data_IF_297460496394
#
_entry.id   IF_297460496394
#
_cell.length_a   1.000
_cell.length_b   1.000
_cell.length_c   1.000
_cell.angle_alpha   90.00
_cell.angle_beta   90.00
_cell.angle_gamma   90.00
#
_symmetry.space_group_name_H-M   'P 1'
#
loop_
_entity.id
_entity.type
_entity.pdbx_description
1 polymer ?
#
# COMPACT_ATOMS: atom_id res chain seq x y z
N UNK A 1 8.19 -4.86 -59.02
CA UNK A 1 9.38 -3.89 -58.17
C UNK A 1 8.57 -4.96 -56.56
N UNK A 2 8.98 -5.32 -56.47
CA UNK A 2 9.00 -6.25 -55.01
C UNK A 2 10.04 -5.23 -53.73
N UNK A 3 9.12 -4.50 -52.66
CA UNK A 3 9.77 -4.17 -51.40
C UNK A 3 11.18 -4.80 -51.15
N UNK A 4 12.41 -4.20 -50.95
CA UNK A 4 13.09 -5.16 -50.04
C UNK A 4 12.88 -5.05 -48.44
N UNK A 5 14.12 -5.98 -48.25
CA UNK A 5 13.84 -5.93 -46.39
C UNK A 5 14.25 -5.10 -45.90
N UNK A 6 13.77 -4.67 -44.76
CA UNK A 6 14.20 -3.27 -44.11
C UNK A 6 15.40 -4.18 -43.05
N UNK A 7 16.27 -3.22 -42.68
CA UNK A 7 17.26 -3.79 -41.91
C UNK A 7 16.52 -4.53 -40.53
N UNK A 8 16.01 -3.95 -39.83
CA UNK A 8 14.98 -4.23 -38.64
C UNK A 8 14.33 -5.72 -39.02
N UNK A 9 14.20 -6.06 -40.33
CA UNK A 9 13.69 -7.23 -40.74
C UNK A 9 14.65 -8.45 -41.14
N UNK A 10 15.48 -7.96 -41.34
CA UNK A 10 16.79 -8.97 -41.51
C UNK A 10 16.95 -9.18 -40.28
N UNK A 11 17.38 -8.14 -38.86
CA UNK A 11 17.77 -8.63 -37.56
C UNK A 11 17.05 -9.50 -37.57
N UNK A 12 15.63 -9.48 -37.48
CA UNK A 12 15.03 -10.91 -36.96
C UNK A 12 14.69 -12.07 -37.31
N UNK A 13 15.46 -12.10 -39.13
CA UNK A 13 15.84 -13.23 -39.23
C UNK A 13 17.59 -13.65 -38.72
N UNK A 14 18.45 -13.06 -38.68
CA UNK A 14 19.42 -13.12 -37.64
C UNK A 14 19.19 -13.96 -36.56
N UNK A 15 18.17 -13.43 -35.48
CA UNK A 15 18.20 -13.89 -34.31
C UNK A 15 17.37 -15.04 -34.01
N UNK A 16 16.82 -15.89 -34.81
CA UNK A 16 16.44 -16.98 -35.53
C UNK A 16 14.74 -17.42 -34.87
N UNK A 17 14.46 -16.09 -34.55
CA UNK A 17 12.75 -16.06 -33.82
C UNK A 17 11.97 -16.99 -34.66
N UNK A 18 11.11 -17.31 -33.95
CA UNK A 18 10.42 -18.72 -34.82
C UNK A 18 8.99 -17.85 -34.29
N UNK A 19 8.52 -16.83 -34.81
CA UNK A 19 6.97 -15.79 -34.92
C UNK A 19 6.45 -16.00 -36.03
N UNK A 20 5.18 -15.46 -35.98
CA UNK A 20 4.03 -15.18 -36.90
C UNK A 20 4.94 -14.56 -38.35
N UNK A 21 5.41 -13.65 -38.12
CA UNK A 21 6.20 -12.69 -39.20
C UNK A 21 7.19 -13.07 -39.84
N UNK A 22 7.74 -14.50 -39.53
CA UNK A 22 9.40 -14.84 -40.07
C UNK A 22 9.12 -15.90 -41.37
N UNK A 23 7.81 -16.36 -41.62
CA UNK A 23 7.76 -17.07 -42.73
C UNK A 23 7.68 -16.10 -44.34
N UNK A 24 7.21 -15.06 -44.34
CA UNK A 24 6.83 -14.26 -45.29
C UNK A 24 8.25 -13.69 -45.70
N UNK A 25 9.27 -13.00 -45.06
CA UNK A 25 10.30 -12.85 -45.05
C UNK A 25 11.23 -14.14 -45.32
N UNK A 26 11.46 -15.36 -44.76
CA UNK A 26 11.81 -16.29 -45.36
C UNK A 26 11.46 -16.60 -46.94
N UNK A 27 10.49 -16.33 -47.02
CA UNK A 27 9.76 -16.56 -48.76
C UNK A 27 10.56 -15.78 -49.77
N UNK A 28 10.38 -14.15 -49.26
CA UNK A 28 10.91 -12.90 -49.76
C UNK A 28 12.54 -13.43 -50.11
N UNK A 29 13.35 -13.62 -49.51
CA UNK A 29 14.54 -13.70 -49.23
C UNK A 29 15.20 -15.28 -50.31
N UNK A 30 14.44 -16.31 -50.31
CA UNK A 30 14.54 -17.39 -51.32
C UNK A 30 14.49 -16.65 -52.64
N UNK A 31 13.65 -15.56 -53.06
CA UNK A 31 13.37 -15.14 -54.41
C UNK A 31 14.11 -14.07 -54.47
N UNK A 32 14.64 -12.80 -53.77
CA UNK A 32 15.55 -11.59 -54.08
C UNK A 32 16.88 -12.17 -53.64
N UNK A 33 17.60 -11.92 -55.06
CA UNK A 33 19.23 -12.35 -54.77
C UNK A 33 20.39 -11.30 -53.92
N UNK A 34 19.51 -9.88 -53.55
CA UNK A 34 19.90 -8.73 -52.81
C UNK A 34 19.82 -9.03 -51.73
N UNK A 35 18.64 -9.03 -51.23
CA UNK A 35 18.69 -9.24 -49.91
C UNK A 35 19.04 -11.05 -49.26
N UNK A 36 19.27 -11.89 -49.97
CA UNK A 36 19.85 -12.53 -49.69
C UNK A 36 21.30 -12.79 -49.14
N UNK A 37 21.89 -11.69 -50.32
CA UNK A 37 22.97 -11.47 -49.66
C UNK A 37 23.46 -10.83 -48.43
N UNK A 38 22.71 -9.45 -48.43
CA UNK A 38 22.52 -8.91 -47.12
C UNK A 38 22.34 -9.64 -46.05
N UNK A 39 21.63 -10.89 -45.71
CA UNK A 39 21.27 -11.78 -45.00
C UNK A 39 22.43 -12.85 -44.57
N UNK A 40 23.48 -13.03 -45.75
CA UNK A 40 24.34 -14.38 -46.17
C UNK A 40 25.31 -12.99 -45.01
N UNK A 41 25.85 -11.84 -45.65
CA UNK A 41 26.89 -11.37 -45.06
C UNK A 41 26.77 -10.94 -43.49
N UNK A 42 25.38 -10.67 -43.04
CA UNK A 42 24.76 -10.38 -41.79
C UNK A 42 25.49 -12.08 -41.20
N UNK A 43 24.93 -12.91 -41.68
CA UNK A 43 25.54 -14.13 -40.77
C UNK A 43 26.73 -14.28 -40.99
N UNK A 44 27.72 -13.90 -41.53
CA UNK A 44 29.11 -14.03 -41.59
C UNK A 44 29.33 -13.20 -40.49
N UNK A 45 28.99 -11.76 -40.14
CA UNK A 45 29.60 -11.06 -39.00
C UNK A 45 28.85 -11.64 -37.91
N UNK A 46 27.84 -12.17 -38.06
CA UNK A 46 27.33 -12.45 -36.30
C UNK A 46 28.49 -13.82 -36.28
N UNK A 47 28.62 -14.67 -36.83
CA UNK A 47 29.52 -15.76 -37.02
C UNK A 47 30.69 -15.54 -36.13
N UNK A 48 31.21 -14.11 -36.44
CA UNK A 48 32.36 -13.93 -36.03
C UNK A 48 32.57 -13.37 -34.66
N UNK A 49 31.69 -12.62 -34.57
CA UNK A 49 31.08 -11.81 -33.26
C UNK A 49 30.91 -13.31 -32.23
N UNK A 50 30.25 -14.27 -32.50
CA UNK A 50 30.17 -15.51 -31.68
C UNK A 50 31.70 -16.29 -31.23
N UNK A 51 32.63 -15.74 -31.97
CA UNK A 51 33.78 -16.44 -31.63
C UNK A 51 34.50 -15.21 -30.25
N UNK A 52 33.71 -14.56 -30.17
CA UNK A 52 34.77 -13.64 -29.01
C UNK A 52 34.72 -14.29 -28.02
N UNK A 53 35.23 -14.31 -27.16
CA UNK A 53 35.04 -15.32 -25.57
C UNK A 53 34.47 -14.56 -24.63
N UNK A 54 33.47 -15.61 -24.61
CA UNK A 54 31.76 -15.24 -23.12
C UNK A 54 32.44 -14.78 -22.06
N UNK A 55 32.23 -13.63 -21.87
CA UNK A 55 32.50 -12.74 -20.80
C UNK A 55 31.47 -13.38 -19.33
N UNK A 56 32.32 -14.09 -18.58
CA UNK A 56 30.65 -14.37 -17.10
C UNK A 56 31.02 -13.11 -16.42
N UNK A 57 29.34 -13.22 -16.23
CA UNK A 57 29.08 -12.02 -15.37
C UNK A 57 29.88 -12.16 -13.93
N UNK A 58 30.14 -11.40 -13.00
CA UNK A 58 30.88 -11.56 -11.40
C UNK A 58 29.60 -12.17 -10.66
N UNK A 59 30.22 -13.26 -9.20
CA UNK A 59 29.26 -13.70 -8.77
C UNK A 59 28.45 -12.74 -8.05
N UNK A 60 26.64 -13.19 -7.81
CA UNK A 60 25.88 -12.37 -7.38
C UNK A 60 25.43 -11.20 -8.83
N UNK A 61 25.41 -11.27 -9.73
CA UNK A 61 25.40 -10.40 -10.66
C UNK A 61 23.65 -10.42 -11.05
N UNK A 62 23.10 -11.54 -10.94
CA UNK A 62 21.68 -11.87 -11.29
C UNK A 62 20.89 -11.05 -9.69
N UNK A 63 21.90 -11.57 -8.63
CA UNK A 63 20.45 -11.42 -7.53
C UNK A 63 20.82 -10.05 -7.38
N UNK A 64 21.90 -9.09 -7.70
CA UNK A 64 22.29 -7.35 -7.27
C UNK A 64 21.11 -6.68 -8.95
N UNK A 65 21.13 -7.21 -9.75
CA UNK A 65 20.16 -7.09 -10.50
C UNK A 65 18.61 -7.04 -10.59
N UNK A 66 18.37 -8.25 -10.10
CA UNK A 66 16.56 -8.61 -9.44
C UNK A 66 16.35 -7.98 -8.66
N UNK A 67 17.36 -7.10 -7.77
CA UNK A 67 17.02 -6.31 -6.30
C UNK A 67 16.84 -5.09 -6.85
N UNK A 68 17.22 -4.42 -8.12
CA UNK A 68 16.93 -3.90 -8.56
C UNK A 68 15.87 -3.39 -9.70
N UNK A 69 15.16 -4.90 -9.97
CA UNK A 69 14.05 -4.82 -11.11
C UNK A 69 13.17 -4.47 -10.07
N UNK A 70 12.21 -3.24 -10.05
CA UNK A 70 10.68 -3.71 -10.01
C UNK A 70 9.92 -4.61 -10.66
N UNK A 71 9.93 -5.83 -10.29
CA UNK A 71 8.93 -6.34 -10.94
C UNK A 71 7.72 -6.24 -10.12
N UNK A 72 6.66 -5.70 -11.21
CA UNK A 72 5.10 -5.46 -10.70
C UNK A 72 4.39 -6.89 -10.82
N UNK A 73 4.47 -7.39 -9.40
CA UNK A 73 3.40 -8.52 -9.20
C UNK A 73 2.48 -8.28 -8.78
N UNK A 74 1.33 -8.50 -9.86
CA UNK A 74 -0.35 -8.43 -9.61
C UNK A 74 -0.47 -8.34 -8.21
N UNK A 75 -1.21 -7.95 -7.23
CA UNK A 75 -1.65 -7.65 -5.47
C UNK A 75 -2.27 -9.37 -5.41
N UNK A 76 -2.77 -9.64 -6.22
CA UNK A 76 -3.59 -11.02 -5.88
C UNK A 76 -2.71 -12.51 -6.68
N UNK A 77 -1.87 -11.95 -7.13
CA UNK A 77 -0.15 -13.24 -7.01
C UNK A 77 0.36 -13.53 -5.71
N UNK A 78 0.50 -12.03 -5.16
CA UNK A 78 1.24 -12.25 -3.80
C UNK A 78 -0.15 -12.94 -2.98
N UNK A 79 -0.82 -12.30 -2.70
CA UNK A 79 -2.25 -12.90 -2.06
C UNK A 79 -2.22 -14.34 -1.98
N UNK A 80 -1.99 -14.81 -2.98
CA UNK A 80 -2.23 -16.41 -3.50
C UNK A 80 -1.02 -17.05 -2.63
N UNK A 81 0.57 -16.29 -2.64
CA UNK A 81 1.24 -17.26 -2.18
C UNK A 81 1.14 -17.26 -0.43
N UNK A 82 0.35 -16.35 0.07
CA UNK A 82 0.13 -15.76 1.30
C UNK A 82 -0.74 -17.12 2.04
N UNK A 83 -1.64 -17.12 0.98
CA UNK A 83 -3.15 -18.07 1.21
C UNK A 83 -2.22 -19.78 1.32
N UNK A 84 -1.68 -19.77 0.22
CA UNK A 84 -0.81 -21.45 -0.24
C UNK A 84 -0.04 -21.58 1.02
N UNK A 85 0.64 -20.74 1.87
CA UNK A 85 1.42 -21.49 2.76
C UNK A 85 0.29 -21.91 4.47
N UNK A 86 -0.64 -21.21 4.22
CA UNK A 86 -1.92 -21.61 5.52
C UNK A 86 -2.71 -22.72 4.98
N UNK A 87 -2.49 -23.45 3.16
CA UNK A 87 -3.77 -24.06 2.95
C UNK A 87 -3.16 -25.81 3.23
N UNK A 88 -3.13 -26.51 3.77
CA UNK A 88 -2.99 -27.93 3.91
C UNK A 88 -2.98 -28.72 3.01
N UNK A 89 -2.12 -29.44 2.69
CA UNK A 89 -2.25 -30.25 1.30
C UNK A 89 -2.77 -31.54 1.28
N UNK A 90 -3.56 -32.25 2.63
CA UNK A 90 -4.38 -33.24 2.63
C UNK A 90 -5.30 -33.21 2.97
N UNK A 91 -6.20 -33.82 1.69
CA UNK A 91 -7.86 -34.02 1.43
C UNK A 91 -8.52 -33.88 2.83
N UNK A 92 -8.48 -34.51 3.69
CA UNK A 92 -9.25 -34.32 4.42
C UNK A 92 -9.61 -32.96 5.41
N UNK A 93 -7.75 -32.50 5.49
CA UNK A 93 -7.64 -31.14 6.20
C UNK A 93 -7.84 -29.91 5.51
N UNK A 94 -8.14 -30.07 3.97
CA UNK A 94 -8.47 -29.10 3.13
C UNK A 94 -10.52 -28.76 3.55
N UNK A 95 -10.89 -29.66 3.94
CA UNK A 95 -12.28 -30.08 4.12
C UNK A 95 -12.72 -29.30 5.19
N UNK A 96 -11.67 -29.46 6.30
CA UNK A 96 -11.85 -29.02 8.00
C UNK A 96 -11.97 -27.70 7.84
N UNK A 97 -10.84 -27.04 7.00
CA UNK A 97 -10.57 -25.81 6.87
C UNK A 97 -11.88 -25.32 6.00
N UNK A 98 -11.91 -25.39 5.12
CA UNK A 98 -13.30 -25.15 4.44
C UNK A 98 -14.75 -25.18 5.20
N UNK A 99 -15.06 -25.89 6.36
CA UNK A 99 -15.70 -26.21 7.19
C UNK A 99 -16.02 -25.29 8.24
N UNK A 100 -14.26 -25.20 8.73
CA UNK A 100 -14.33 -23.81 9.92
C UNK A 100 -14.23 -22.27 9.27
N UNK A 101 -13.68 -22.13 8.07
CA UNK A 101 -14.27 -20.66 7.58
C UNK A 101 -15.46 -20.41 7.35
N UNK A 102 -16.24 -21.52 7.15
CA UNK A 102 -17.87 -21.15 6.47
C UNK A 102 -18.22 -20.86 8.03
N UNK A 103 -18.15 -21.32 8.99
CA UNK A 103 -19.02 -21.52 10.31
C UNK A 103 -18.33 -20.31 11.14
N UNK A 104 -16.98 -19.48 10.94
CA UNK A 104 -16.11 -18.32 11.49
C UNK A 104 -17.37 -17.22 10.18
N UNK A 105 -17.67 -17.50 8.88
CA UNK A 105 -18.04 -16.40 8.07
C UNK A 105 -19.55 -16.68 8.92
N UNK A 106 -20.70 -17.15 9.25
CA UNK A 106 -21.51 -17.78 9.32
C UNK A 106 -21.71 -16.85 11.51
N UNK A 107 -20.23 -17.11 11.93
CA UNK A 107 -20.41 -16.37 13.18
C UNK A 107 -20.33 -14.88 13.09
N UNK A 108 -19.57 -14.32 12.23
CA UNK A 108 -19.36 -12.91 11.63
C UNK A 108 -20.74 -12.53 11.86
N UNK A 109 -21.51 -12.97 10.66
CA UNK A 109 -22.68 -12.52 9.84
C UNK A 109 -23.78 -12.23 11.05
N UNK A 110 -24.08 -13.51 11.60
CA UNK A 110 -24.39 -13.47 12.63
C UNK A 110 -24.48 -12.49 14.07
N UNK A 111 -23.21 -11.85 14.01
CA UNK A 111 -23.03 -11.22 15.07
C UNK A 111 -23.17 -9.95 14.71
N UNK A 112 -22.74 -9.91 12.83
CA UNK A 112 -23.10 -8.12 12.71
C UNK A 112 -24.68 -8.08 12.54
N UNK A 113 -25.81 -9.02 12.27
CA UNK A 113 -27.17 -8.82 11.96
C UNK A 113 -27.75 -8.43 13.85
N UNK A 114 -26.89 -9.18 15.03
CA UNK A 114 -27.32 -9.21 16.18
C UNK A 114 -27.05 -7.68 16.81
N UNK A 115 -25.77 -7.00 16.24
CA UNK A 115 -25.70 -5.67 16.62
C UNK A 115 -26.60 -4.88 16.01
N UNK A 116 -26.92 -5.04 15.10
CA UNK A 116 -27.48 -4.16 13.71
C UNK A 116 -28.88 -3.86 14.53
N UNK A 117 -29.33 -5.17 15.01
CA UNK A 117 -30.98 -4.95 15.82
C UNK A 117 -30.94 -4.49 17.50
N UNK A 118 -29.80 -4.75 18.08
CA UNK A 118 -29.68 -3.90 18.97
C UNK A 118 -29.17 -2.57 18.89
N UNK A 119 -28.67 -2.03 17.76
CA UNK A 119 -28.49 -0.90 17.86
C UNK A 119 -28.64 0.46 18.80
N UNK A 120 -30.39 0.76 18.89
CA UNK A 120 -30.88 1.48 19.41
C UNK A 120 -30.82 1.37 20.67
N UNK A 121 -30.55 0.01 21.35
CA UNK A 121 -30.07 -0.35 23.06
C UNK A 121 -28.61 0.34 23.10
N UNK A 122 -27.73 0.18 22.07
CA UNK A 122 -26.21 0.46 22.22
C UNK A 122 -26.33 1.82 22.36
N UNK A 123 -27.06 2.63 21.47
CA UNK A 123 -26.90 4.48 21.39
C UNK A 123 -27.38 5.06 22.62
N UNK A 124 -28.80 4.32 23.17
CA UNK A 124 -29.10 4.27 24.18
C UNK A 124 -28.33 4.67 25.62
N UNK A 125 -27.62 3.41 25.54
CA UNK A 125 -26.35 2.93 26.61
C UNK A 125 -24.89 3.98 26.33
N UNK A 126 -24.89 4.28 25.23
CA UNK A 126 -23.67 4.94 24.67
C UNK A 126 -24.14 6.56 25.45
N UNK A 127 -25.24 6.82 25.29
CA UNK A 127 -26.01 8.18 25.72
C UNK A 127 -25.46 8.24 27.04
N UNK A 128 -26.22 7.50 27.91
CA UNK A 128 -26.37 7.26 29.36
C UNK A 128 -25.01 7.02 29.88
N UNK A 129 -24.04 6.60 29.31
CA UNK A 129 -22.85 6.77 29.77
C UNK A 129 -22.01 7.59 29.53
N UNK A 130 -22.36 8.46 28.17
CA UNK A 130 -21.79 9.62 28.12
C UNK A 130 -22.03 10.63 29.19
N UNK A 131 -23.47 10.73 29.27
CA UNK A 131 -24.24 11.37 30.31
C UNK A 131 -23.76 11.84 31.75
N UNK A 132 -23.07 10.14 32.10
CA UNK A 132 -22.54 10.29 33.32
C UNK A 132 -21.52 10.39 33.71
N UNK A 133 -20.60 10.35 32.19
CA UNK A 133 -19.17 10.91 32.33
C UNK A 133 -19.35 12.37 32.56
N UNK A 134 -20.19 13.17 31.59
CA UNK A 134 -20.09 14.54 31.68
C UNK A 134 -20.22 14.72 33.16
N UNK A 135 -21.13 14.30 34.32
CA UNK A 135 -21.37 14.54 35.11
C UNK A 135 -20.23 14.73 35.65
N UNK A 136 -19.68 12.98 36.48
CA UNK A 136 -18.48 13.18 37.11
C UNK A 136 -16.99 13.34 36.28
N UNK A 137 -17.20 13.97 35.26
CA UNK A 137 -16.26 14.86 34.78
C UNK A 137 -16.25 16.52 35.20
N UNK A 138 -17.65 16.76 34.95
CA UNK A 138 -17.89 18.64 35.58
C UNK A 138 -17.70 18.71 37.26
N UNK A 139 -18.07 17.54 38.05
CA UNK A 139 -18.23 17.23 39.08
C UNK A 139 -16.38 17.62 39.77
N UNK A 140 -15.61 16.82 39.65
CA UNK A 140 -14.09 16.65 39.46
C UNK A 140 -13.79 17.99 38.81
N UNK A 141 -13.89 18.63 37.77
CA UNK A 141 -13.54 19.76 37.49
C UNK A 141 -14.29 20.61 38.24
N UNK A 142 -14.93 21.35 38.76
CA UNK A 142 -15.58 21.99 39.41
C UNK A 142 -14.69 21.89 40.66
N UNK A 143 -14.75 21.04 41.67
CA UNK A 143 -13.99 20.62 42.47
C UNK A 143 -12.63 21.43 42.62
N UNK A 144 -12.17 20.64 41.77
CA UNK A 144 -10.66 21.14 41.30
C UNK A 144 -10.31 22.97 41.12
N UNK A 145 -11.38 23.30 40.34
CA UNK A 145 -11.16 24.84 39.84
C UNK A 145 -11.85 25.42 41.31
N UNK A 146 -12.90 24.90 42.29
CA UNK A 146 -12.96 25.58 43.22
C UNK A 146 -11.95 25.88 44.55
N UNK A 147 -11.03 24.33 44.37
CA UNK A 147 -10.01 24.25 45.89
C UNK A 147 -8.99 25.17 45.02
N UNK A 148 -8.77 25.81 43.48
CA UNK A 148 -7.42 26.19 43.25
C UNK A 148 -7.85 27.94 42.44
N UNK A 149 -8.59 28.13 42.50
CA UNK A 149 -8.98 29.50 41.97
C UNK A 149 -9.86 30.69 43.04
N UNK A 150 -10.71 29.66 43.56
CA UNK A 150 -11.73 30.27 44.66
C UNK A 150 -12.77 30.74 44.05
N UNK A 151 -13.88 30.21 44.57
CA UNK A 151 -15.53 30.41 44.70
C UNK A 151 -15.70 32.15 43.96
N UNK A 152 -15.56 32.95 44.29
CA UNK A 152 -15.42 34.41 43.75
C UNK A 152 -15.32 34.73 41.88
N UNK A 153 -14.55 33.20 41.26
CA UNK A 153 -13.90 33.27 40.36
C UNK A 153 -14.90 32.54 39.82
N UNK A 154 -15.54 31.77 40.26
CA UNK A 154 -16.69 30.75 40.07
C UNK A 154 -18.07 31.60 39.27
N UNK A 155 -18.10 32.61 40.48
CA UNK A 155 -20.01 33.28 40.57
C UNK A 155 -19.54 35.00 39.31
N UNK A 156 -18.01 34.60 38.84
CA UNK A 156 -18.40 35.37 37.69
C UNK A 156 -18.70 34.84 36.51
N UNK A 157 -17.91 33.65 36.35
CA UNK A 157 -18.23 32.92 35.25
C UNK A 157 -19.36 32.32 34.92
N UNK A 158 -20.39 32.13 35.88
CA UNK A 158 -21.46 31.66 35.85
C UNK A 158 -22.58 32.64 35.90
N UNK A 159 -22.26 34.33 36.24
CA UNK A 159 -23.31 34.90 35.84
C UNK A 159 -23.09 35.84 34.23
N UNK A 160 -21.58 35.39 33.53
CA UNK A 160 -21.03 35.95 32.21
C UNK A 160 -21.78 34.71 31.43
N UNK A 161 -22.89 34.18 31.53
CA UNK A 161 -23.66 33.59 30.41
C UNK A 161 -22.75 32.63 29.62
N UNK A 162 -22.93 32.29 28.26
CA UNK A 162 -22.33 31.77 27.09
C UNK A 162 -21.65 32.47 26.73
N UNK A 163 -21.50 34.12 27.01
CA UNK A 163 -20.31 34.46 26.52
C UNK A 163 -19.28 34.64 27.41
N UNK A 164 -19.53 34.02 28.54
CA UNK A 164 -18.03 33.76 29.21
C UNK A 164 -17.35 32.64 29.61
N UNK A 165 -18.06 31.87 28.88
CA UNK A 165 -17.81 30.00 28.94
C UNK A 165 -16.74 30.04 27.74
N UNK A 166 -16.72 30.97 26.14
CA UNK A 166 -16.51 30.62 24.83
C UNK A 166 -15.28 31.87 25.16
N UNK A 167 -15.22 32.39 25.97
CA UNK A 167 -13.92 33.39 26.04
C UNK A 167 -12.71 32.72 26.92
N UNK A 168 -13.51 31.90 28.37
CA UNK A 168 -12.74 30.86 29.33
C UNK A 168 -12.22 30.11 28.66
N UNK A 169 -12.90 29.45 27.13
CA UNK A 169 -12.59 28.29 26.96
C UNK A 169 -11.77 28.81 26.03
N UNK A 170 -11.66 29.82 24.66
CA UNK A 170 -10.29 30.48 23.96
C UNK A 170 -9.38 31.19 24.28
N UNK A 171 -9.38 31.59 25.53
CA UNK A 171 -8.38 31.64 26.97
C UNK A 171 -7.42 30.52 27.14
N UNK A 172 -7.97 29.35 27.46
CA UNK A 172 -7.81 27.65 27.62
C UNK A 172 -6.64 27.24 26.49
N UNK A 173 -7.92 27.43 25.19
CA UNK A 173 -7.11 27.13 23.81
C UNK A 173 -5.83 27.43 23.57
N UNK A 174 -5.82 29.15 24.01
CA UNK A 174 -4.35 29.99 23.56
C UNK A 174 -3.14 29.56 24.29
N UNK A 175 -4.06 29.44 25.78
CA UNK A 175 -2.38 28.91 26.82
C UNK A 175 -2.04 27.55 26.34
N UNK A 176 -2.82 26.47 26.17
CA UNK A 176 -2.02 25.25 25.58
C UNK A 176 -1.60 24.78 24.75
N UNK A 177 -2.34 25.48 22.99
CA UNK A 177 -1.50 26.03 22.30
C UNK A 177 0.04 26.59 22.56
N UNK A 178 0.29 27.82 23.19
CA UNK A 178 1.05 28.62 23.57
C UNK A 178 2.38 27.33 24.08
N UNK A 179 1.47 26.88 25.02
CA UNK A 179 2.92 25.62 25.79
C UNK A 179 3.10 24.73 24.98
N UNK A 180 2.27 23.81 24.08
CA UNK A 180 2.42 23.19 22.70
C UNK A 180 3.72 23.90 22.03
N UNK A 181 3.83 24.84 21.54
CA UNK A 181 4.00 25.18 20.62
C UNK A 181 5.72 25.70 21.27
N UNK A 182 5.90 26.05 22.70
CA UNK A 182 7.33 26.54 22.77
C UNK A 182 7.96 25.17 23.39
N UNK A 183 7.55 23.90 23.56
CA UNK A 183 7.51 22.39 23.75
C UNK A 183 8.47 21.93 22.12
N UNK A 184 7.73 22.49 21.36
CA UNK A 184 7.82 21.76 20.16
C UNK A 184 9.22 22.72 19.79
N UNK A 185 9.21 23.84 20.53
CA UNK A 185 10.28 25.01 19.71
C UNK A 185 11.71 24.22 20.41
N UNK A 186 11.75 24.26 21.70
CA UNK A 186 12.57 23.66 22.25
C UNK A 186 12.99 22.10 21.85
N UNK A 187 12.21 21.23 21.79
CA UNK A 187 13.10 19.82 20.87
C UNK A 187 13.36 19.96 19.64
N UNK A 188 12.91 21.02 18.24
CA UNK A 188 13.50 21.42 17.40
C UNK A 188 14.99 21.71 17.36
N UNK A 189 15.11 22.90 18.53
CA UNK A 189 16.53 23.00 18.66
C UNK A 189 17.77 21.87 19.30
N UNK A 190 17.09 21.34 19.74
CA UNK A 190 18.04 20.22 20.75
C UNK A 190 18.90 18.73 19.60
N UNK A 191 17.73 19.34 18.29
CA UNK A 191 18.29 17.94 16.83
C UNK A 191 19.13 18.36 16.13
N UNK A 192 19.52 19.38 16.35
CA UNK A 192 20.60 20.56 15.33
C UNK A 192 22.08 20.30 16.03
N UNK A 193 22.40 19.30 17.08
CA UNK A 193 23.96 19.29 17.63
C UNK A 193 24.74 17.90 17.64
#
# INVERSE_FOLDING_TARGET
>A
MNRHLLPNEIDILLDGEVGFGTPPLKAHVRVCAECLKEVEDAKALVRSLEQIPRLAPAPLFAERVMARVQVYVPWYVSLTDVIRGFVPQSRPARLALGAGAMLVGLLLTAASLWILSRADALIFLAGVALERGRESLASAVGGALGATIGEPALHALQSAGWLGMTTAALVFLLMTAGATSLLRGLAARTRIR
#
